data_IF_185473366735
#
_entry.id   IF_185473366735
#
_cell.length_a   1.000
_cell.length_b   1.000
_cell.length_c   1.000
_cell.angle_alpha   90.00
_cell.angle_beta   90.00
_cell.angle_gamma   90.00
#
_symmetry.space_group_name_H-M   'P 1'
#
loop_
_entity.id
_entity.type
_entity.pdbx_description
1 polymer ?
#
# COMPACT_ATOMS: atom_id res chain seq x y z
N UNK A 1 -13.55 10.17 12.15
CA UNK A 1 -12.54 9.79 12.73
C UNK A 1 -11.25 10.48 11.67
N UNK A 2 -10.46 10.72 11.92
CA UNK A 2 -9.36 11.42 11.12
C UNK A 2 -8.38 10.08 10.17
N UNK A 3 -8.26 10.31 9.20
CA UNK A 3 -7.51 9.28 8.50
C UNK A 3 -5.91 9.13 9.35
N UNK A 4 -5.67 7.63 9.85
CA UNK A 4 -4.22 7.55 10.70
C UNK A 4 -3.49 8.36 9.37
N UNK A 5 -2.22 9.11 10.42
CA UNK A 5 -0.83 9.46 9.62
C UNK A 5 0.09 8.03 9.01
N UNK A 6 0.48 8.17 8.42
CA UNK A 6 1.70 7.45 7.68
C UNK A 6 2.41 6.47 8.50
N UNK A 7 3.15 7.22 9.63
CA UNK A 7 3.67 7.26 11.05
C UNK A 7 2.95 6.08 11.69
N UNK A 8 1.70 6.50 12.40
CA UNK A 8 0.48 5.76 12.53
C UNK A 8 0.13 4.43 11.81
N UNK A 9 0.16 4.36 11.17
CA UNK A 9 0.29 3.08 10.33
C UNK A 9 1.46 2.07 10.25
N UNK A 10 2.33 3.19 9.70
CA UNK A 10 3.72 2.33 10.18
C UNK A 10 4.10 1.73 11.05
N UNK A 11 3.61 2.38 12.54
CA UNK A 11 3.90 1.86 13.78
C UNK A 11 3.26 0.84 14.24
N UNK A 12 2.00 0.88 13.85
CA UNK A 12 0.60 -0.31 13.98
C UNK A 12 1.35 -1.74 13.09
N UNK A 13 1.51 -1.49 12.03
CA UNK A 13 2.12 -2.60 11.68
C UNK A 13 3.69 -3.47 11.87
N UNK A 14 4.22 -2.41 12.32
CA UNK A 14 5.57 -2.91 13.07
C UNK A 14 5.15 -3.18 14.33
N UNK A 15 4.16 -2.96 14.82
CA UNK A 15 3.61 -3.74 16.12
C UNK A 15 3.20 -5.14 16.29
N UNK A 16 2.56 -5.32 15.29
CA UNK A 16 2.27 -6.37 14.78
C UNK A 16 2.96 -7.69 14.47
N UNK A 17 4.20 -6.85 14.36
CA UNK A 17 5.18 -7.66 14.17
C UNK A 17 5.81 -8.03 12.52
N UNK A 18 5.05 -7.24 11.44
CA UNK A 18 5.36 -6.90 10.25
C UNK A 18 7.09 -6.91 10.45
N UNK A 19 7.69 -7.43 9.13
CA UNK A 19 9.06 -7.00 8.93
C UNK A 19 9.46 -6.19 8.09
N UNK A 20 10.32 -5.12 8.69
CA UNK A 20 10.57 -3.77 7.92
C UNK A 20 10.72 -3.94 6.88
N UNK A 21 11.30 -4.75 6.16
CA UNK A 21 11.19 -4.97 4.31
C UNK A 21 9.68 -4.56 3.67
N UNK A 22 8.93 -5.61 4.63
CA UNK A 22 7.42 -5.69 4.04
C UNK A 22 7.06 -4.41 4.19
N UNK A 23 7.07 -3.44 5.58
CA UNK A 23 6.51 -1.83 5.66
C UNK A 23 7.48 -0.77 4.98
N UNK A 24 8.69 -1.24 4.50
CA UNK A 24 9.15 -0.29 3.45
C UNK A 24 8.67 -0.33 2.22
N UNK A 25 8.19 -1.66 2.01
CA UNK A 25 7.72 -1.17 0.11
C UNK A 25 6.18 -1.20 0.41
N UNK A 26 5.43 -1.35 1.50
CA UNK A 26 4.47 -0.51 1.45
C UNK A 26 4.23 1.11 1.48
N UNK A 27 5.51 1.17 2.14
CA UNK A 27 5.88 3.12 2.02
C UNK A 27 6.06 3.41 0.57
N UNK A 28 6.62 2.62 0.19
CA UNK A 28 7.20 3.42 -1.03
C UNK A 28 6.12 2.68 -2.00
N UNK A 29 5.00 1.89 -2.29
CA UNK A 29 4.28 2.44 -3.06
C UNK A 29 3.22 3.15 -2.69
N UNK A 30 2.77 3.74 -1.33
CA UNK A 30 2.13 4.90 -1.40
C UNK A 30 2.78 6.32 -1.67
N UNK A 31 3.81 6.13 -1.87
CA UNK A 31 4.65 7.32 -2.64
C UNK A 31 4.48 7.23 -4.13
N UNK A 32 4.82 6.10 -4.52
CA UNK A 32 4.69 5.53 -5.76
C UNK A 32 3.17 6.27 -6.14
N UNK A 33 2.52 5.55 -5.39
CA UNK A 33 1.09 6.15 -5.92
C UNK A 33 1.01 7.94 -6.01
N UNK A 34 1.16 8.30 -4.86
CA UNK A 34 1.23 9.97 -4.82
C UNK A 34 1.77 10.92 -5.89
N UNK A 35 2.94 10.41 -6.45
CA UNK A 35 3.66 10.81 -7.06
C UNK A 35 3.50 10.40 -8.82
N UNK A 36 2.71 9.05 -8.84
CA UNK A 36 2.68 8.54 -10.31
C UNK A 36 0.92 8.97 -10.43
N UNK A 37 0.23 9.13 -10.00
CA UNK A 37 -0.85 9.10 -9.68
C UNK A 37 -1.23 10.75 -10.32
N UNK A 38 -0.35 12.24 -9.93
CA UNK A 38 -0.79 12.87 -9.52
C UNK A 38 0.02 12.94 -11.63
N UNK A 39 1.18 12.80 -11.54
CA UNK A 39 1.75 12.90 -13.24
C UNK A 39 0.97 12.40 -14.47
N UNK A 40 -0.22 10.74 -13.87
CA UNK A 40 -0.78 10.32 -15.08
C UNK A 40 -2.15 11.66 -15.20
N UNK A 41 -2.76 11.93 -14.29
CA UNK A 41 -3.80 13.33 -14.18
C UNK A 41 -3.39 14.13 -15.55
N UNK A 42 -2.51 14.21 -15.45
CA UNK A 42 -1.38 15.69 -16.40
C UNK A 42 -1.35 14.29 -17.73
N UNK A 43 -1.21 13.28 -17.80
CA UNK A 43 -0.75 12.49 -18.63
C UNK A 43 -1.97 11.89 -20.14
N UNK A 44 -1.57 11.96 -21.61
CA UNK A 44 -1.99 11.87 -22.44
C UNK A 44 -2.80 10.45 -22.21
N UNK A 45 -2.53 9.69 -21.43
CA UNK A 45 -2.69 8.46 -20.98
C UNK A 45 -4.11 8.10 -20.09
N UNK A 46 -3.95 9.48 -19.32
CA UNK A 46 -5.43 9.34 -18.34
C UNK A 46 -4.84 8.68 -17.13
N UNK A 47 -5.38 8.69 -16.24
CA UNK A 47 -4.86 7.65 -14.69
C UNK A 47 -5.49 6.34 -14.75
N UNK A 48 -6.17 6.30 -15.03
CA UNK A 48 -6.67 4.70 -15.58
C UNK A 48 -6.03 3.58 -15.61
N UNK A 49 -5.24 3.78 -16.94
CA UNK A 49 -4.04 2.76 -16.93
C UNK A 49 -2.58 2.94 -15.53
N UNK A 50 -2.68 4.08 -15.18
CA UNK A 50 -1.79 4.15 -13.91
C UNK A 50 -2.34 3.13 -12.89
N UNK A 51 -3.63 3.83 -12.55
CA UNK A 51 -4.62 2.84 -11.71
C UNK A 51 -4.05 1.23 -11.86
N UNK A 52 -4.15 0.56 -13.05
CA UNK A 52 -4.10 -0.41 -13.87
C UNK A 52 -2.81 -0.71 -13.53
N UNK A 53 -2.02 -0.15 -13.40
CA UNK A 53 -0.49 -1.12 -13.69
C UNK A 53 0.10 -0.87 -11.89
N UNK A 54 -0.63 0.16 -11.38
CA UNK A 54 -0.30 0.04 -9.85
C UNK A 54 -1.00 -1.01 -9.43
N UNK A 55 -2.06 -1.48 -9.47
CA UNK A 55 -2.96 -2.41 -8.98
C UNK A 55 -2.30 -3.81 -9.17
N UNK A 56 -1.67 -3.93 -10.19
CA UNK A 56 -1.00 -5.00 -10.35
C UNK A 56 0.10 -5.29 -9.45
N UNK A 57 0.76 -4.19 -9.75
CA UNK A 57 1.79 -4.16 -9.07
C UNK A 57 1.80 -4.13 -7.32
N UNK A 58 1.23 -3.55 -6.89
CA UNK A 58 0.67 -3.79 -5.20
C UNK A 58 -0.01 -5.33 -5.00
N UNK A 59 -0.81 -5.93 -5.98
CA UNK A 59 -1.09 -6.97 -6.15
C UNK A 59 0.50 -8.34 -5.93
N UNK A 60 1.09 -7.65 -6.72
CA UNK A 60 2.43 -8.54 -7.19
C UNK A 60 2.93 -8.43 -5.57
N UNK A 61 3.34 -7.43 -5.37
CA UNK A 61 4.10 -6.86 -4.14
C UNK A 61 2.97 -8.01 -2.58
N UNK A 62 2.09 -7.65 -2.46
CA UNK A 62 1.48 -8.04 -1.88
C UNK A 62 1.51 -9.69 -1.89
N UNK A 63 1.79 -10.54 -2.56
CA UNK A 63 1.64 -12.05 -2.89
C UNK A 63 3.49 -12.32 -2.19
N UNK A 64 4.02 -11.53 -2.60
CA UNK A 64 5.77 -11.65 -2.47
C UNK A 64 5.74 -11.95 -1.22
N UNK A 65 5.39 -11.12 -0.54
CA UNK A 65 5.39 -10.42 1.08
C UNK A 65 5.74 -12.26 2.05
N UNK A 66 6.39 -12.44 2.77
CA UNK A 66 6.38 -13.64 3.60
C UNK A 66 5.12 -14.09 4.12
N UNK A 67 4.66 -15.17 4.27
CA UNK A 67 3.11 -15.10 4.72
C UNK A 67 2.57 -14.91 6.25
N UNK A 68 3.54 -14.56 6.85
CA UNK A 68 3.30 -13.80 8.26
C UNK A 68 2.88 -11.79 7.77
N UNK A 69 3.95 -11.74 6.97
CA UNK A 69 3.34 -10.30 7.43
C UNK A 69 2.65 -9.88 6.11
N UNK A 70 1.49 -10.85 5.00
CA UNK A 70 0.33 -11.35 4.48
C UNK A 70 -0.59 -10.97 4.96
N UNK A 71 -0.40 -11.45 6.45
CA UNK A 71 -1.77 -12.01 7.45
C UNK A 71 -2.16 -11.06 8.60
N UNK A 72 -0.58 -10.14 8.60
CA UNK A 72 -0.49 -9.00 9.76
C UNK A 72 -1.58 -7.61 8.56
N UNK A 73 -0.94 -7.63 7.04
CA UNK A 73 -1.45 -6.55 6.43
C UNK A 73 -3.11 -6.61 6.36
N UNK A 74 -3.35 -7.77 5.95
CA UNK A 74 -4.32 -8.69 5.70
C UNK A 74 -5.78 -8.21 6.84
N UNK A 75 -5.19 -8.25 7.89
CA UNK A 75 -5.81 -8.08 9.37
C UNK A 75 -5.88 -6.30 9.47
N UNK A 76 -4.93 -6.14 9.21
CA UNK A 76 -5.10 -4.13 8.83
C UNK A 76 -5.81 -3.78 8.08
N UNK A 77 -5.94 -4.44 7.22
CA UNK A 77 -6.60 -3.94 5.82
C UNK A 77 -8.19 -4.09 6.14
N UNK A 78 -8.41 -4.61 7.28
CA UNK A 78 -9.91 -5.47 7.56
C UNK A 78 -9.79 -4.20 8.83
N UNK A 79 -9.25 -4.06 9.85
CA UNK A 79 -9.19 -3.21 10.74
C UNK A 79 -9.85 -1.68 10.23
N UNK A 80 -9.13 -1.63 9.11
CA UNK A 80 -9.55 0.04 9.07
C UNK A 80 -10.63 -0.12 7.79
N UNK A 81 -11.03 -0.63 6.94
CA UNK A 81 -12.24 -0.91 6.53
C UNK A 81 -11.37 -1.22 5.08
N UNK A 82 -10.13 -1.54 4.27
CA UNK A 82 -9.37 -1.17 3.37
C UNK A 82 -9.74 -2.40 2.68
N UNK A 83 -10.02 -3.55 2.96
CA UNK A 83 -10.32 -4.93 2.12
C UNK A 83 -10.85 -4.88 1.20
N UNK A 84 -11.73 -3.58 0.59
CA UNK A 84 -12.43 -4.15 -0.41
C UNK A 84 -11.94 -3.69 -2.29
#
# INVERSE_FOLDING_TARGET
MSQPSEEECTAELREAGMTEESIKGLADLTEQFKVGFAAAKDSAEGPDKFIEEYTADAKRFREAMPAGDQEIYSVYLKKHGLDG
#
